data_IF_410469494873
#
_entry.id   IF_410469494873
#
_cell.length_a   1.000
_cell.length_b   1.000
_cell.length_c   1.000
_cell.angle_alpha   90.00
_cell.angle_beta   90.00
_cell.angle_gamma   90.00
#
_symmetry.space_group_name_H-M   'P 1'
#
loop_
_entity.id
_entity.type
_entity.pdbx_description
1 polymer ?
#
# COMPACT_ATOMS: atom_id res chain seq x y z
N UNK A 1 14.52 -5.35 -17.73
CA UNK A 1 12.63 -4.88 -18.13
C UNK A 1 12.77 -3.21 -18.42
N UNK A 2 11.76 -2.80 -18.90
CA UNK A 2 11.67 -1.34 -18.59
C UNK A 2 10.31 -0.84 -17.62
N UNK A 3 10.56 -0.40 -16.77
CA UNK A 3 9.49 -0.24 -15.34
C UNK A 3 8.99 1.04 -15.53
N UNK A 4 8.05 1.27 -15.09
CA UNK A 4 6.93 2.39 -14.59
C UNK A 4 6.56 2.46 -13.70
N UNK A 5 6.95 3.62 -12.21
CA UNK A 5 6.44 3.50 -11.15
C UNK A 5 6.01 4.72 -11.47
N UNK A 6 4.15 4.73 -11.19
CA UNK A 6 3.35 6.02 -11.08
C UNK A 6 2.99 6.43 -9.80
N UNK A 7 3.58 7.37 -9.32
CA UNK A 7 3.48 7.62 -7.71
C UNK A 7 5.01 7.10 -7.07
N UNK A 8 6.07 8.48 -7.07
CA UNK A 8 7.27 7.76 -6.41
C UNK A 8 7.45 7.94 -4.78
N UNK A 9 6.05 7.45 -4.01
CA UNK A 9 6.20 8.22 -2.34
C UNK A 9 6.95 6.71 -1.57
N UNK A 10 6.74 6.72 -0.66
CA UNK A 10 7.51 5.74 0.41
C UNK A 10 7.73 4.64 -0.28
N UNK A 11 6.57 3.82 -0.51
CA UNK A 11 6.38 2.05 -1.76
C UNK A 11 7.42 2.69 -3.06
N UNK A 12 6.41 3.31 -3.44
CA UNK A 12 7.86 3.46 -4.45
C UNK A 12 8.90 3.94 -4.75
N UNK A 13 9.26 4.65 -4.32
CA UNK A 13 10.79 4.59 -3.79
C UNK A 13 11.70 3.41 -3.47
N UNK A 14 10.73 2.57 -2.31
CA UNK A 14 11.58 1.68 -1.88
C UNK A 14 11.68 0.21 -3.45
N UNK A 15 10.95 0.30 -3.91
CA UNK A 15 10.89 -0.54 -5.16
C UNK A 15 11.28 -0.11 -6.23
N UNK A 16 11.35 1.23 -6.62
CA UNK A 16 12.53 2.02 -7.61
C UNK A 16 14.07 1.59 -7.38
N UNK A 17 14.45 2.02 -5.93
CA UNK A 17 15.56 1.28 -5.46
C UNK A 17 16.32 -0.10 -5.97
N UNK A 18 15.20 -0.72 -5.76
CA UNK A 18 15.48 -2.78 -5.91
C UNK A 18 15.24 -2.36 -7.52
N UNK A 19 14.56 -2.43 -7.87
CA UNK A 19 14.36 -2.37 -9.56
C UNK A 19 15.82 -2.09 -9.99
N UNK A 20 16.00 -0.58 -9.89
CA UNK A 20 17.36 -0.02 -10.31
C UNK A 20 18.74 -0.84 -10.31
N UNK A 21 18.85 -1.14 -9.10
CA UNK A 21 19.55 -1.89 -8.09
C UNK A 21 20.05 -2.88 -9.05
N UNK A 22 18.89 -3.98 -8.79
CA UNK A 22 18.60 -5.32 -9.94
C UNK A 22 19.24 -5.01 -11.47
N UNK A 23 19.46 -3.64 -12.20
CA UNK A 23 19.80 -3.03 -13.53
C UNK A 23 18.89 -3.45 -14.14
N UNK A 24 17.40 -3.01 -14.23
CA UNK A 24 16.11 -2.50 -15.30
C UNK A 24 16.33 -1.06 -14.96
N UNK A 25 15.64 -0.50 -16.21
CA UNK A 25 15.56 0.73 -16.88
C UNK A 25 13.99 1.07 -16.25
N UNK A 26 14.30 1.93 -14.69
CA UNK A 26 12.91 2.19 -13.91
C UNK A 26 12.69 4.00 -14.16
N UNK A 27 11.46 4.01 -14.85
CA UNK A 27 11.25 5.54 -15.17
C UNK A 27 9.93 5.79 -13.71
N UNK A 28 10.28 6.73 -13.04
CA UNK A 28 9.40 6.93 -11.83
C UNK A 28 8.72 8.36 -11.91
N UNK A 29 7.05 8.76 -11.25
CA UNK A 29 7.02 9.88 -11.51
C UNK A 29 6.34 10.34 -10.27
N UNK A 30 6.76 11.98 -9.81
CA UNK A 30 6.51 12.68 -8.46
C UNK A 30 5.80 14.13 -9.28
N UNK A 31 4.99 14.21 -8.27
CA UNK A 31 4.03 15.56 -8.45
C UNK A 31 4.74 16.91 -7.78
N UNK A 32 6.02 16.55 -7.38
CA UNK A 32 7.01 17.66 -6.74
C UNK A 32 8.25 17.79 -7.58
N UNK A 33 8.62 18.97 -7.96
CA UNK A 33 9.62 18.91 -8.26
C UNK A 33 11.44 18.77 -7.80
N UNK A 34 11.14 19.69 -6.14
CA UNK A 34 12.26 19.17 -5.37
C UNK A 34 12.60 17.94 -5.13
N UNK A 35 11.64 16.84 -5.44
CA UNK A 35 12.05 15.42 -5.40
C UNK A 35 12.91 14.83 -6.33
N UNK A 36 12.72 15.24 -7.67
CA UNK A 36 13.73 15.31 -9.15
C UNK A 36 15.25 14.71 -8.45
N UNK A 37 15.46 15.84 -7.91
CA UNK A 37 17.05 15.22 -7.71
C UNK A 37 17.34 13.81 -6.85
N UNK A 38 16.54 13.74 -5.72
CA UNK A 38 16.74 12.40 -4.96
C UNK A 38 16.36 11.35 -6.14
N UNK A 39 15.49 11.42 -6.40
CA UNK A 39 15.00 10.17 -7.59
C UNK A 39 15.86 9.63 -8.36
N UNK A 40 16.48 10.74 -9.00
CA UNK A 40 17.61 10.56 -10.29
C UNK A 40 18.89 9.62 -9.66
N UNK A 41 19.34 9.22 -8.24
CA UNK A 41 19.62 8.23 -7.67
C UNK A 41 19.21 7.02 -7.39
N UNK A 42 17.81 6.34 -7.57
CA UNK A 42 17.04 5.34 -7.86
C UNK A 42 16.34 5.15 -9.16
N UNK A 43 16.57 5.83 -9.99
CA UNK A 43 15.77 6.03 -11.61
C UNK A 43 16.64 6.06 -12.51
N UNK A 44 16.15 5.17 -13.92
CA UNK A 44 16.79 5.82 -15.08
C UNK A 44 16.21 6.91 -15.60
N UNK A 45 14.99 7.18 -15.02
CA UNK A 45 14.01 8.96 -15.71
C UNK A 45 13.41 8.99 -14.48
N UNK A 46 13.23 10.54 -14.42
CA UNK A 46 12.41 10.79 -13.47
C UNK A 46 11.10 11.70 -14.02
N UNK A 47 10.07 11.55 -14.04
CA UNK A 47 8.91 12.52 -15.04
C UNK A 47 8.24 13.47 -13.93
N UNK A 48 7.96 14.28 -14.43
CA UNK A 48 6.67 15.33 -13.09
C UNK A 48 5.79 15.79 -13.81
N UNK A 49 4.89 14.90 -13.30
CA UNK A 49 3.32 14.59 -13.37
C UNK A 49 2.64 14.82 -12.26
N UNK A 50 1.06 14.93 -12.97
CA UNK A 50 -0.28 15.10 -12.30
C UNK A 50 -0.74 13.74 -12.71
N UNK A 51 -1.69 13.13 -12.18
CA UNK A 51 -2.58 11.82 -12.57
C UNK A 51 -3.60 12.36 -13.39
N UNK A 52 -3.90 13.36 -13.25
CA UNK A 52 -4.67 14.24 -14.71
C UNK A 52 -4.42 14.59 -15.93
N UNK A 53 -3.05 14.64 -16.08
CA UNK A 53 -2.76 14.23 -17.22
C UNK A 53 -2.44 13.10 -17.97
N UNK A 54 -3.33 13.19 -18.92
CA UNK A 54 -2.96 11.98 -19.84
C UNK A 54 -2.42 12.17 -20.86
N UNK A 55 -1.97 12.88 -21.51
CA UNK A 55 -1.02 12.84 -22.29
C UNK A 55 0.27 12.34 -21.96
N UNK A 56 0.75 12.97 -20.69
CA UNK A 56 1.86 12.88 -19.84
C UNK A 56 1.69 11.80 -19.16
N UNK A 57 0.78 10.44 -19.10
CA UNK A 57 0.63 9.36 -18.76
C UNK A 57 1.06 7.98 -19.91
N UNK A 58 0.26 8.60 -21.13
CA UNK A 58 1.03 7.85 -22.31
C UNK A 58 2.30 7.91 -22.46
N UNK A 59 2.99 9.17 -22.61
CA UNK A 59 4.36 9.17 -22.64
C UNK A 59 4.78 8.27 -21.72
N UNK A 60 4.67 7.75 -20.95
CA UNK A 60 5.40 7.43 -19.32
C UNK A 60 5.49 5.94 -19.83
N UNK A 61 4.32 5.53 -19.80
CA UNK A 61 4.09 3.92 -20.08
C UNK A 61 4.24 3.80 -21.18
N UNK A 62 4.67 4.38 -22.61
CA UNK A 62 5.03 3.83 -23.70
C UNK A 62 6.58 3.17 -23.64
N UNK A 63 6.64 2.03 -23.84
CA UNK A 63 7.59 1.02 -24.36
C UNK A 63 7.68 -0.06 -22.80
N UNK A 64 7.06 0.55 -22.04
CA UNK A 64 7.21 -0.24 -20.32
C UNK A 64 6.46 -1.41 -20.81
N UNK A 65 7.53 -2.53 -19.99
CA UNK A 65 6.91 -3.87 -19.74
C UNK A 65 6.21 -4.04 -18.66
N UNK A 66 6.29 -3.00 -17.90
CA UNK A 66 5.11 -3.28 -16.63
C UNK A 66 5.25 -1.96 -16.03
N UNK A 67 3.75 -1.59 -15.06
CA UNK A 67 3.55 -0.43 -14.74
C UNK A 67 3.06 -0.50 -13.10
N UNK A 68 3.69 -0.16 -12.23
CA UNK A 68 3.18 0.01 -10.87
C UNK A 68 2.86 1.11 -10.61
N UNK A 69 1.56 1.15 -9.99
CA UNK A 69 0.32 2.28 -9.37
C UNK A 69 0.67 2.02 -8.07
N UNK A 70 1.39 3.58 -7.57
CA UNK A 70 1.41 3.48 -6.26
C UNK A 70 1.47 5.13 -5.81
N UNK A 71 0.34 5.67 -6.02
CA UNK A 71 0.12 6.58 -5.73
C UNK A 71 -0.35 6.90 -3.86
N UNK A 72 -0.38 8.29 -3.25
CA UNK A 72 -1.01 8.18 -2.43
C UNK A 72 -1.29 10.17 -1.90
N UNK A 73 -2.07 10.41 -1.52
CA UNK A 73 -3.01 11.56 -1.08
C UNK A 73 -1.95 12.12 -0.80
N UNK A 74 -1.71 13.75 -0.41
CA UNK A 74 -1.16 14.62 0.66
C UNK A 74 -1.79 15.07 1.65
N UNK A 75 -3.28 15.02 0.92
CA UNK A 75 -4.70 15.57 1.78
C UNK A 75 -5.57 14.66 2.31
N UNK A 76 -6.46 14.81 3.23
CA UNK A 76 -7.10 13.94 3.82
C UNK A 76 -8.66 14.50 3.28
N UNK A 77 -8.73 14.51 2.44
CA UNK A 77 -10.00 14.98 1.55
C UNK A 77 -10.33 14.64 0.62
N UNK A 78 -11.96 14.30 0.50
CA UNK A 78 -12.23 13.01 -0.58
C UNK A 78 -11.91 13.70 -2.26
N UNK A 79 -11.96 15.34 -2.36
CA UNK A 79 -11.59 15.65 -3.96
C UNK A 79 -9.77 15.43 -3.75
N UNK A 80 -9.11 15.10 -3.02
CA UNK A 80 -7.70 14.74 -3.11
C UNK A 80 -7.59 13.57 -3.38
N UNK A 81 -8.33 12.64 -2.82
CA UNK A 81 -8.41 11.32 -2.77
C UNK A 81 -8.70 10.81 -4.22
N UNK A 82 -9.81 11.39 -4.30
CA UNK A 82 -10.13 11.54 -6.44
C UNK A 82 -9.52 11.67 -7.59
N UNK A 83 -8.71 12.80 -6.67
CA UNK A 83 -7.71 13.23 -7.82
C UNK A 83 -6.32 12.45 -7.89
N UNK A 84 -5.68 11.91 -6.78
CA UNK A 84 -4.85 11.09 -6.02
C UNK A 84 -5.04 9.77 -7.25
N UNK A 85 -5.89 8.77 -6.21
CA UNK A 85 -6.40 7.45 -6.89
C UNK A 85 -7.11 7.37 -7.73
N UNK A 86 -8.28 7.58 -8.15
CA UNK A 86 -9.45 7.60 -9.11
C UNK A 86 -9.09 8.10 -10.61
N UNK A 87 -9.10 9.43 -10.49
CA UNK A 87 -8.45 9.74 -11.98
C UNK A 87 -7.38 9.57 -12.38
N UNK A 88 -5.97 9.42 -11.34
CA UNK A 88 -5.12 8.93 -11.66
C UNK A 88 -5.07 7.32 -12.50
N UNK A 89 -5.98 6.68 -11.66
CA UNK A 89 -6.01 5.17 -12.13
C UNK A 89 -7.12 5.22 -13.74
N UNK A 90 -8.07 5.97 -13.70
CA UNK A 90 -8.80 6.41 -15.09
C UNK A 90 -7.90 6.63 -16.06
N UNK A 91 -7.17 7.43 -16.06
CA UNK A 91 -6.09 8.00 -17.25
C UNK A 91 -4.94 7.17 -17.35
N UNK A 92 -4.46 6.34 -16.37
CA UNK A 92 -3.78 5.22 -16.22
C UNK A 92 -4.04 4.00 -17.41
N UNK A 93 -5.38 3.62 -17.02
CA UNK A 93 -6.12 2.57 -17.65
C UNK A 93 -6.27 3.01 -19.27
N UNK A 94 -6.60 4.16 -19.36
CA UNK A 94 -6.59 4.71 -20.85
C UNK A 94 -5.55 5.12 -21.46
N UNK A 95 -4.35 5.10 -21.12
CA UNK A 95 -2.83 5.11 -21.53
C UNK A 95 -2.60 3.51 -21.49
N UNK A 96 -2.85 2.54 -20.55
CA UNK A 96 -2.26 1.12 -21.29
C UNK A 96 -3.09 0.58 -22.22
N UNK A 97 -4.08 0.81 -22.12
CA UNK A 97 -5.41 0.41 -23.42
C UNK A 97 -4.66 0.97 -24.64
N UNK A 98 -4.15 1.88 -24.68
CA UNK A 98 -3.83 2.37 -25.78
C UNK A 98 -1.93 1.71 -26.51
N UNK A 99 -1.96 0.97 -25.22
CA UNK A 99 -0.49 0.84 -25.27
C UNK A 99 -0.13 -0.80 -25.52
N UNK A 100 0.15 -1.52 -26.43
CA UNK A 100 -0.21 -3.24 -26.69
C UNK A 100 1.68 -3.67 -26.08
N UNK A 101 2.62 -2.28 -25.40
CA UNK A 101 3.62 -3.60 -25.20
C UNK A 101 3.84 -3.85 -23.46
N UNK A 102 2.94 -3.16 -22.86
CA UNK A 102 2.52 -3.57 -21.56
C UNK A 102 1.69 -5.06 -20.91
N UNK A 103 2.34 -5.76 -20.57
CA UNK A 103 2.07 -7.02 -19.92
C UNK A 103 1.47 -6.93 -18.29
N UNK A 104 2.30 -5.86 -17.55
CA UNK A 104 1.28 -5.93 -16.14
C UNK A 104 1.20 -4.68 -15.79
N UNK A 105 -0.14 -4.42 -14.84
CA UNK A 105 -0.28 -3.41 -14.26
C UNK A 105 -0.24 -4.15 -12.78
N UNK A 106 0.45 -3.64 -11.52
CA UNK A 106 0.13 -3.80 -10.41
C UNK A 106 -0.30 -2.55 -9.37
N UNK A 107 -0.87 -2.56 -8.73
CA UNK A 107 -1.35 -1.43 -8.06
C UNK A 107 -1.29 -1.90 -6.37
N UNK A 108 -0.67 -0.85 -5.45
CA UNK A 108 -0.64 -0.87 -4.23
C UNK A 108 -2.01 0.04 -3.32
N UNK A 109 -3.28 -1.14 -3.63
CA UNK A 109 -4.69 -0.86 -2.82
C UNK A 109 -4.45 -0.75 -1.07
N UNK A 110 -5.26 -0.86 -0.39
CA UNK A 110 -5.68 -0.49 0.96
C UNK A 110 -7.13 -1.43 1.37
N UNK A 111 -6.02 -2.18 2.44
CA UNK A 111 -7.67 -3.15 3.30
C UNK A 111 -8.47 -2.33 3.83
N UNK A 112 -8.54 -0.87 3.68
CA UNK A 112 -9.36 0.36 4.19
C UNK A 112 -10.45 0.13 3.52
N UNK A 113 -10.85 -0.73 2.60
CA UNK A 113 -11.78 -0.72 1.69
C UNK A 113 -12.92 -1.50 2.16
N UNK A 114 -12.50 -2.69 3.44
CA UNK A 114 -13.26 -3.62 4.04
C UNK A 114 -13.71 -2.87 5.54
N UNK A 115 -14.96 -3.15 5.47
CA UNK A 115 -15.49 -2.61 6.56
C UNK A 115 -16.63 -3.37 7.40
N UNK A 116 -15.56 -4.98 8.00
CA UNK A 116 -15.94 -5.53 8.68
C UNK A 116 -15.15 -5.27 10.44
N UNK A 117 -16.58 -5.47 10.96
CA UNK A 117 -16.42 -5.62 12.72
C UNK A 117 -16.47 -6.77 13.76
N UNK A 118 -16.49 -7.86 13.14
CA UNK A 118 -16.85 -9.25 13.58
C UNK A 118 -15.58 -10.18 14.45
N UNK A 119 -14.14 -9.09 13.98
CA UNK A 119 -12.94 -9.45 14.52
C UNK A 119 -12.40 -11.06 13.88
N UNK A 120 -13.17 -11.82 13.01
CA UNK A 120 -13.01 -12.92 12.48
C UNK A 120 -12.06 -12.60 11.29
N UNK A 121 -11.46 -13.58 10.71
CA UNK A 121 -10.15 -14.03 10.01
C UNK A 121 -11.11 -12.91 8.37
N UNK A 122 -10.81 -12.95 7.79
CA UNK A 122 -11.11 -12.12 6.72
C UNK A 122 -10.13 -12.59 5.23
N UNK A 123 -10.80 -13.16 4.43
CA UNK A 123 -9.38 -12.96 2.80
C UNK A 123 -9.89 -12.07 1.93
N UNK A 124 -9.58 -12.43 1.05
CA UNK A 124 -9.99 -11.71 -0.56
C UNK A 124 -11.39 -11.93 -1.18
N UNK A 125 -11.76 -12.58 -0.83
CA UNK A 125 -13.72 -13.10 -1.02
C UNK A 125 -14.37 -12.62 -0.43
N UNK A 126 -14.40 -11.88 0.68
CA UNK A 126 -15.07 -11.16 1.48
C UNK A 126 -15.44 -9.26 0.59
N UNK A 127 -16.83 -9.49 0.74
CA UNK A 127 -17.41 -8.58 -0.28
C UNK A 127 -16.74 -7.23 0.54
N UNK A 128 -16.31 -6.37 -0.63
CA UNK A 128 -15.74 -4.89 -0.25
C UNK A 128 -17.33 -4.00 0.34
N UNK A 129 -17.37 -3.64 1.12
CA UNK A 129 -18.19 -2.37 2.22
C UNK A 129 -17.54 -1.23 2.63
N UNK A 130 -16.90 -0.43 1.54
CA UNK A 130 -16.55 0.64 2.32
C UNK A 130 -17.36 1.65 3.03
N UNK A 131 -17.03 2.16 4.28
CA UNK A 131 -17.75 2.84 5.53
C UNK A 131 -17.54 4.01 5.09
N UNK A 132 -16.89 5.28 4.26
CA UNK A 132 -16.93 6.18 4.56
C UNK A 132 -16.38 6.97 2.76
N UNK A 133 -16.45 7.66 2.28
CA UNK A 133 -16.27 8.28 0.85
C UNK A 133 -14.73 8.72 0.40
N UNK A 134 -13.95 8.32 1.37
CA UNK A 134 -12.25 7.63 1.17
C UNK A 134 -12.75 6.20 0.71
N UNK A 135 -12.84 5.29 1.58
CA UNK A 135 -13.32 3.99 0.94
C UNK A 135 -13.86 3.65 -0.28
N UNK A 136 -14.97 4.21 -0.27
CA UNK A 136 -15.77 4.36 -1.70
C UNK A 136 -14.91 4.69 -2.91
N UNK A 137 -13.57 5.91 -2.67
CA UNK A 137 -13.25 6.50 -4.20
C UNK A 137 -12.20 5.13 -4.13
N UNK A 138 -11.62 4.40 -3.24
CA UNK A 138 -10.20 3.26 -3.44
C UNK A 138 -11.48 2.13 -3.62
N UNK A 139 -12.32 1.61 -3.68
CA UNK A 139 -12.89 0.58 -4.30
C UNK A 139 -13.04 0.88 -5.55
N UNK A 140 -13.89 2.20 -6.17
CA UNK A 140 -13.96 2.46 -7.45
C UNK A 140 -12.83 2.80 -8.52
N UNK A 141 -11.40 3.31 -7.21
CA UNK A 141 -10.33 2.62 -7.91
C UNK A 141 -9.56 1.23 -8.51
N UNK A 142 -10.14 0.71 -7.45
CA UNK A 142 -9.70 -0.79 -7.64
C UNK A 142 -10.57 -1.68 -9.06
N UNK A 143 -11.40 -1.29 -9.22
CA UNK A 143 -12.49 -1.79 -10.02
C UNK A 143 -11.99 -1.28 -11.28
N UNK A 144 -11.85 -0.08 -11.33
CA UNK A 144 -10.91 1.06 -12.48
C UNK A 144 -9.83 0.42 -12.92
N UNK A 145 -8.64 -0.31 -11.77
CA UNK A 145 -7.65 -0.94 -12.29
C UNK A 145 -7.38 -2.51 -12.73
N UNK A 146 -8.57 -3.31 -12.13
CA UNK A 146 -9.35 -4.40 -12.76
C UNK A 146 -9.86 -4.19 -14.02
N UNK A 147 -10.11 -3.54 -14.64
CA UNK A 147 -10.81 -3.41 -15.96
C UNK A 147 -9.68 -3.18 -17.18
N UNK A 148 -8.32 -2.92 -16.61
CA UNK A 148 -7.35 -3.11 -17.54
C UNK A 148 -6.67 -4.57 -18.11
N UNK A 149 -7.19 -5.39 -17.08
CA UNK A 149 -7.10 -6.93 -17.41
C UNK A 149 -7.43 -7.17 -19.07
N UNK A 150 -6.54 -7.92 -19.48
CA UNK A 150 -6.98 -8.46 -21.08
C UNK A 150 -5.92 -9.90 -20.87
N UNK A 151 -6.19 -10.72 -21.96
CA UNK A 151 -5.24 -11.71 -22.15
C UNK A 151 -3.86 -10.99 -22.26
N UNK A 152 -3.79 -9.86 -22.82
CA UNK A 152 -1.94 -9.22 -23.15
C UNK A 152 -1.87 -8.90 -21.89
N UNK A 153 -2.50 -8.22 -20.62
CA UNK A 153 -2.26 -7.37 -19.42
C UNK A 153 -2.98 -8.08 -18.15
N UNK A 154 -2.05 -8.55 -17.77
CA UNK A 154 -1.99 -8.72 -16.37
C UNK A 154 -1.88 -7.60 -15.37
N UNK A 155 -3.75 -7.86 -14.13
CA UNK A 155 -3.62 -6.90 -13.50
C UNK A 155 -3.47 -7.96 -12.16
N UNK A 156 -2.46 -6.67 -11.44
CA UNK A 156 -2.49 -7.58 -9.74
C UNK A 156 -2.92 -6.61 -9.05
N UNK A 157 -3.41 -6.61 -7.94
CA UNK A 157 -3.90 -5.69 -7.02
C UNK A 157 -3.30 -6.00 -5.46
N UNK A 158 -2.45 -5.37 -4.45
CA UNK A 158 -1.76 -5.83 -3.55
C UNK A 158 -2.44 -4.63 -2.48
N UNK A 159 -3.59 -5.89 -1.31
CA UNK A 159 -4.26 -4.80 -0.52
C UNK A 159 -3.20 -4.48 0.80
N UNK A 160 -2.85 -3.56 0.86
CA UNK A 160 -2.02 -3.35 1.78
C UNK A 160 -2.46 -3.11 3.40
N UNK A 161 -2.11 -3.16 4.42
CA UNK A 161 -1.99 -3.00 5.97
C UNK A 161 -1.54 -1.61 6.27
N UNK A 162 -1.48 -1.52 7.62
CA UNK A 162 -0.70 -0.40 7.95
C UNK A 162 1.53 -0.84 7.59
N UNK A 163 1.42 0.21 6.78
CA UNK A 163 2.91 0.30 6.95
C UNK A 163 3.58 0.92 7.71
N UNK A 164 4.52 -0.04 8.30
CA UNK A 164 5.90 0.57 9.25
C UNK A 164 7.48 -0.03 8.87
N UNK A 165 8.15 -0.23 9.40
CA UNK A 165 9.47 -0.20 8.95
C UNK A 165 10.71 1.12 8.72
N UNK A 166 11.86 1.08 7.88
CA UNK A 166 12.71 2.35 7.96
C UNK A 166 12.32 3.32 7.38
N UNK A 167 12.18 4.66 8.23
CA UNK A 167 11.71 6.05 8.11
C UNK A 167 10.09 6.02 8.34
N UNK A 168 9.36 4.86 9.05
CA UNK A 168 8.12 4.79 9.53
C UNK A 168 7.96 3.96 10.15
N UNK A 169 8.90 4.06 11.58
CA UNK A 169 8.82 3.41 12.65
C UNK A 169 7.52 3.46 13.35
N UNK A 170 7.25 2.49 14.28
CA UNK A 170 5.87 2.39 14.66
C UNK A 170 6.00 3.42 16.18
N UNK A 171 7.01 3.42 16.87
CA UNK A 171 7.02 4.79 17.59
C UNK A 171 7.23 5.74 17.21
N UNK A 172 7.72 6.09 16.27
CA UNK A 172 7.60 7.63 15.86
C UNK A 172 6.02 8.02 15.41
N UNK A 173 5.19 6.75 14.60
CA UNK A 173 3.45 6.88 14.61
C UNK A 173 2.95 7.25 15.48
N UNK A 174 3.05 6.54 17.07
CA UNK A 174 2.40 6.05 18.24
C UNK A 174 3.31 6.99 19.29
N UNK A 175 4.18 7.37 19.48
CA UNK A 175 4.71 7.84 20.41
C UNK A 175 3.88 8.87 21.49
N UNK A 176 2.95 9.41 20.42
CA UNK A 176 2.06 10.50 21.53
C UNK A 176 1.17 10.07 22.28
N UNK A 177 0.72 8.88 22.30
CA UNK A 177 -0.69 7.84 23.34
C UNK A 177 0.24 7.41 24.09
N UNK A 178 1.30 7.49 24.38
CA UNK A 178 1.79 6.88 25.86
C UNK A 178 1.49 7.65 27.09
N UNK A 179 1.04 6.98 27.76
CA UNK A 179 0.22 7.35 29.06
C UNK A 179 -0.89 7.99 28.74
N UNK A 180 -2.04 7.77 27.94
CA UNK A 180 -3.00 8.64 27.49
C UNK A 180 -4.17 7.60 27.95
N UNK A 181 -5.13 8.01 27.96
CA UNK A 181 -6.36 6.88 27.82
C UNK A 181 -7.30 7.21 26.98
N UNK A 182 -7.42 6.11 25.77
CA UNK A 182 -8.10 6.09 24.83
C UNK A 182 -9.45 5.36 24.74
N UNK A 183 -10.30 5.68 23.96
CA UNK A 183 -11.73 5.19 24.09
C UNK A 183 -11.74 3.55 23.33
N UNK A 184 -12.49 2.76 23.94
CA UNK A 184 -13.32 1.71 23.90
C UNK A 184 -12.49 0.69 24.82
N UNK A 185 -12.01 -0.62 24.52
CA UNK A 185 -11.54 -1.77 25.33
C UNK A 185 -10.64 -1.91 24.58
N UNK A 186 -9.78 -1.71 23.64
CA UNK A 186 -8.81 -1.87 22.68
C UNK A 186 -8.76 -3.46 22.06
N UNK A 187 -9.78 -4.37 22.13
CA UNK A 187 -9.91 -5.70 21.51
C UNK A 187 -10.12 -5.49 19.96
N UNK A 188 -10.33 -4.61 19.52
CA UNK A 188 -10.09 -4.51 17.98
C UNK A 188 -8.97 -4.75 17.73
N UNK A 189 -8.74 -5.91 16.15
CA UNK A 189 -7.82 -6.07 15.97
C UNK A 189 -6.92 -4.76 14.96
N UNK A 190 -5.54 -5.27 15.16
CA UNK A 190 -4.71 -4.28 13.70
C UNK A 190 -3.83 -5.02 13.01
N UNK A 191 -3.75 -4.85 11.97
CA UNK A 191 -3.03 -5.76 11.10
C UNK A 191 -1.69 -4.58 10.36
N UNK A 192 -0.70 -5.21 10.25
CA UNK A 192 0.85 -4.14 9.91
C UNK A 192 1.64 -5.41 8.93
N UNK A 193 1.86 -4.68 7.94
CA UNK A 193 3.07 -5.14 6.86
C UNK A 193 4.25 -4.17 6.78
N UNK A 194 5.47 -4.89 6.66
CA UNK A 194 6.54 -4.11 6.85
C UNK A 194 6.74 -3.91 5.10
N UNK A 195 7.30 -2.53 5.34
CA UNK A 195 7.82 -1.93 3.90
C UNK A 195 8.86 -2.94 2.89
N UNK A 196 9.64 -4.31 3.93
CA UNK A 196 10.28 -4.72 2.88
C UNK A 196 9.48 -5.99 2.20
N UNK A 197 8.78 -6.52 3.16
CA UNK A 197 7.58 -7.56 2.62
C UNK A 197 6.55 -6.56 1.66
N UNK A 198 6.53 -5.72 1.15
CA UNK A 198 5.83 -4.51 -0.11
C UNK A 198 6.54 -4.55 -0.81
N UNK A 199 7.84 -4.34 -0.56
CA UNK A 199 8.74 -4.16 -1.82
C UNK A 199 8.63 -5.86 -2.24
N UNK A 200 9.45 -6.51 -1.64
CA UNK A 200 9.39 -8.28 -2.01
C UNK A 200 8.19 -8.55 -2.54
N UNK A 201 6.44 -8.72 -2.10
CA UNK A 201 5.57 -9.09 -2.42
C UNK A 201 5.44 -8.25 -4.01
N UNK A 202 5.85 -6.70 -4.30
CA UNK A 202 5.85 -5.82 -5.56
C UNK A 202 6.30 -6.80 -6.69
N UNK A 203 7.42 -7.01 -6.25
CA UNK A 203 9.05 -7.83 -7.09
C UNK A 203 8.84 -9.38 -7.49
N UNK A 204 7.79 -9.98 -6.66
CA UNK A 204 7.49 -11.09 -6.12
C UNK A 204 5.98 -11.14 -7.46
N UNK A 205 5.35 -10.38 -7.37
CA UNK A 205 4.28 -10.73 -8.40
C UNK A 205 4.45 -9.71 -9.78
N UNK A 206 5.84 -9.07 -10.00
CA UNK A 206 6.43 -8.96 -11.23
C UNK A 206 6.98 -10.15 -11.89
N UNK A 207 7.62 -10.76 -10.88
CA UNK A 207 8.08 -12.15 -11.49
C UNK A 207 7.26 -13.00 -11.55
N UNK A 208 6.44 -13.47 -11.25
CA UNK A 208 5.56 -14.86 -11.04
C UNK A 208 4.03 -14.25 -11.94
N UNK A 209 4.35 -13.04 -12.37
CA UNK A 209 3.05 -12.64 -13.06
C UNK A 209 1.47 -12.71 -12.32
N UNK A 210 2.07 -12.67 -11.00
CA UNK A 210 0.52 -12.43 -10.41
C UNK A 210 -0.48 -11.92 -11.16
N UNK A 211 -1.97 -12.26 -10.61
CA UNK A 211 -3.14 -11.42 -11.40
C UNK A 211 -4.29 -11.78 -10.13
N UNK A 212 -4.92 -10.73 -10.08
CA UNK A 212 -6.19 -10.74 -9.28
C UNK A 212 -5.89 -10.06 -8.11
N UNK A 213 -6.74 -10.18 -6.81
CA UNK A 213 -6.61 -9.46 -5.44
C UNK A 213 -5.87 -10.51 -4.79
N UNK A 214 -4.69 -9.57 -3.62
CA UNK A 214 -4.17 -10.39 -2.42
C UNK A 214 -3.75 -9.08 -1.57
N UNK A 215 -3.95 -9.84 -0.32
CA UNK A 215 -4.02 -9.18 0.96
C UNK A 215 -2.44 -9.52 1.10
N UNK A 216 -2.26 -8.20 2.02
CA UNK A 216 -0.26 -8.32 1.98
C UNK A 216 -0.45 -7.68 3.86
N UNK A 217 -0.18 -8.54 4.17
CA UNK A 217 0.18 -8.56 6.13
C UNK A 217 0.96 -8.99 6.46
N UNK A 218 1.51 -9.05 7.79
CA UNK A 218 2.27 -9.90 8.35
C UNK A 218 1.22 -10.69 9.12
N UNK A 219 2.17 -12.26 9.06
CA UNK A 219 1.19 -13.31 10.19
C UNK A 219 0.99 -12.99 11.36
N UNK A 220 0.93 -12.15 12.33
CA UNK A 220 0.82 -11.61 13.47
C UNK A 220 -0.77 -10.88 13.60
N UNK A 221 -1.57 -11.17 13.57
CA UNK A 221 -2.58 -10.17 13.93
C UNK A 221 -3.12 -10.47 15.72
N UNK A 222 -3.25 -8.97 16.30
CA UNK A 222 -2.72 -8.63 17.47
C UNK A 222 -3.86 -7.88 17.84
N UNK A 223 -4.63 -7.47 18.86
CA UNK A 223 -5.38 -6.20 19.39
C UNK A 223 -4.59 -4.83 19.51
N UNK A 224 -5.49 -3.88 19.59
CA UNK A 224 -4.91 -2.75 19.53
C UNK A 224 -3.65 -2.83 20.90
N UNK A 225 -4.64 -3.11 21.98
CA UNK A 225 -4.41 -3.29 23.72
C UNK A 225 -3.08 -3.73 23.62
N UNK A 226 -2.66 -5.08 22.79
CA UNK A 226 -2.20 -5.93 22.80
C UNK A 226 -0.64 -4.85 22.00
N UNK A 227 -1.05 -4.37 20.97
CA UNK A 227 0.29 -3.80 20.08
C UNK A 227 0.90 -2.50 20.73
N UNK A 228 -0.36 -1.52 21.42
CA UNK A 228 -0.18 -0.98 22.16
C UNK A 228 0.98 -0.87 23.33
N UNK A 229 1.11 -2.40 23.94
CA UNK A 229 1.10 -2.46 25.31
C UNK A 229 2.91 -3.05 25.16
N UNK A 230 2.98 -3.82 23.54
CA UNK A 230 4.36 -4.10 23.56
C UNK A 230 5.22 -3.31 22.55
N UNK A 231 4.42 -2.64 21.91
CA UNK A 231 5.43 -0.91 21.29
C UNK A 231 6.00 -0.14 22.62
N UNK A 232 5.30 0.59 23.17
CA UNK A 232 5.29 1.09 24.33
C UNK A 232 6.47 0.67 25.60
N UNK A 233 6.00 -0.94 25.77
CA UNK A 233 7.20 -1.80 26.37
C UNK A 233 8.48 -1.53 25.78
N UNK A 234 8.70 -2.16 24.87
CA UNK A 234 9.44 -2.01 23.59
C UNK A 234 10.73 -0.76 23.80
N UNK A 235 10.50 0.28 24.51
CA UNK A 235 10.53 1.37 24.25
C UNK A 235 10.26 2.05 25.92
N UNK A 236 10.33 1.44 26.82
CA UNK A 236 10.00 2.06 28.53
C UNK A 236 9.19 3.31 28.51
N UNK A 237 8.14 3.12 27.98
CA UNK A 237 7.20 4.74 27.69
C UNK A 237 6.10 4.03 28.76
N UNK A 238 5.63 5.12 29.66
CA UNK A 238 3.87 4.57 29.80
C UNK A 238 3.11 3.92 29.14
N UNK A 239 2.17 2.87 30.02
CA UNK A 239 1.36 2.41 28.86
C UNK A 239 -0.17 3.07 28.81
N UNK A 240 -0.62 2.50 27.66
CA UNK A 240 -2.02 3.38 27.26
C UNK A 240 -3.13 2.68 28.31
N UNK A 241 -4.10 3.72 29.19
CA UNK A 241 -5.17 2.82 29.49
C UNK A 241 -6.42 3.07 29.01
N UNK A 242 -7.51 2.03 28.65
CA UNK A 242 -8.70 1.93 27.97
C UNK A 242 -10.17 2.78 28.66
N UNK A 243 -10.77 3.45 28.03
CA UNK A 243 -12.45 3.81 28.65
C UNK A 243 -13.05 2.89 28.40
N UNK A 244 -13.65 1.65 28.59
CA UNK A 244 -14.37 0.93 27.83
C UNK A 244 -16.22 1.75 28.24
N UNK A 245 -16.26 2.76 28.54
CA UNK A 245 -17.50 3.69 28.51
C UNK A 245 -17.70 4.37 27.54
N UNK A 246 -16.80 4.53 26.43
CA UNK A 246 -16.66 5.04 25.49
C UNK A 246 -16.29 4.08 23.95
N UNK A 247 -17.05 4.48 22.73
CA UNK A 247 -16.95 4.03 21.84
C UNK A 247 -15.76 4.12 20.95
N UNK A 248 -15.00 2.63 20.75
CA UNK A 248 -13.79 3.18 19.45
C UNK A 248 -13.75 3.65 18.43
N UNK A 249 -13.45 4.54 17.97
CA UNK A 249 -13.36 5.16 16.89
C UNK A 249 -13.03 4.24 15.69
N UNK A 250 -12.16 3.20 16.16
CA UNK A 250 -11.69 2.26 15.02
C UNK A 250 -13.00 1.60 13.93
N UNK A 251 -12.93 2.27 12.58
CA UNK A 251 -13.63 1.59 11.45
C UNK A 251 -13.96 0.11 11.09
N UNK A 252 -12.54 -0.65 11.43
CA UNK A 252 -12.67 -2.12 11.64
C UNK A 252 -12.28 -2.77 13.02
N UNK A 253 -12.78 -4.11 12.54
CA UNK A 253 -12.30 -5.22 13.35
C UNK A 253 -12.04 -6.38 12.98
N UNK A 254 -10.91 -7.04 12.56
CA UNK A 254 -11.06 -8.03 11.62
C UNK A 254 -9.26 -8.66 11.16
N UNK A 255 -9.00 -9.49 11.37
CA UNK A 255 -7.49 -10.26 11.07
C UNK A 255 -7.53 -10.79 9.66
N UNK A 256 -6.58 -9.82 8.90
CA UNK A 256 -6.77 -10.19 7.70
C UNK A 256 -5.96 -11.61 7.18
N UNK A 257 -6.12 -12.13 6.49
CA UNK A 257 -5.66 -13.37 5.96
C UNK A 257 -4.70 -13.12 4.69
N UNK A 258 -3.47 -13.40 4.89
CA UNK A 258 -2.42 -13.51 3.78
C UNK A 258 -2.07 -14.68 2.69
N UNK A 259 -2.98 -15.53 3.09
CA UNK A 259 -2.49 -17.19 2.84
C UNK A 259 -2.82 -17.27 1.51
N UNK A 260 -3.66 -16.53 0.34
CA UNK A 260 -3.64 -16.26 -0.56
C UNK A 260 -2.21 -16.05 -1.58
N UNK A 261 -1.46 -15.12 -0.89
CA UNK A 261 -0.02 -14.62 -1.49
C UNK A 261 0.45 -16.16 -1.33
N UNK A 262 0.66 -16.02 -0.06
CA UNK A 262 1.56 -17.49 0.17
C UNK A 262 1.08 -18.67 -0.62
N UNK A 263 0.18 -19.59 -0.57
CA UNK A 263 -0.12 -19.83 -1.65
C UNK A 263 -0.06 -19.98 -2.83
N UNK A 264 0.64 -18.65 -3.26
CA UNK A 264 1.23 -17.99 -4.73
C UNK A 264 2.34 -18.44 -4.51
N UNK A 265 3.16 -18.93 -3.61
CA UNK A 265 4.43 -18.92 -3.23
C UNK A 265 5.45 -17.85 -2.69
N UNK A 266 4.83 -16.80 -1.63
CA UNK A 266 5.37 -15.97 -1.60
C UNK A 266 5.70 -15.91 -0.21
N UNK A 267 6.69 -15.47 0.27
CA UNK A 267 7.27 -15.79 1.97
C UNK A 267 7.50 -14.72 2.43
N UNK A 268 7.05 -14.08 3.93
CA UNK A 268 7.52 -12.92 4.05
C UNK A 268 8.86 -12.78 5.14
N UNK A 269 9.23 -11.94 4.69
CA UNK A 269 10.70 -11.90 5.51
C UNK A 269 10.54 -11.45 7.29
N UNK A 270 9.31 -10.41 7.30
CA UNK A 270 8.98 -9.77 8.82
C UNK A 270 7.40 -10.62 8.98
N UNK A 271 7.37 -11.85 9.20
CA UNK A 271 5.99 -12.34 9.46
C UNK A 271 5.51 -12.05 10.98
N UNK A 272 6.55 -11.43 12.05
CA UNK A 272 5.95 -10.62 13.47
C UNK A 272 6.11 -9.27 13.26
N UNK A 273 5.25 -8.75 13.67
CA UNK A 273 5.84 -7.56 13.81
C UNK A 273 6.69 -7.23 14.76
N UNK A 274 7.79 -5.98 14.18
CA UNK A 274 8.72 -5.59 14.98
C UNK A 274 8.67 -4.43 15.47
N UNK A 275 9.07 -4.42 16.88
CA UNK A 275 8.65 -3.21 18.29
C UNK A 275 9.75 -2.51 18.20
N UNK A 276 11.11 -2.93 18.04
CA UNK A 276 12.11 -2.34 18.44
C UNK A 276 12.65 -1.21 17.01
N UNK A 277 13.31 -0.49 17.22
CA UNK A 277 13.79 0.68 16.46
C UNK A 277 15.15 -0.40 15.27
N UNK A 278 14.61 -0.13 14.41
CA UNK A 278 15.30 -0.79 13.01
C UNK A 278 17.46 -0.19 13.28
N UNK A 279 18.01 -0.83 13.38
CA UNK A 279 19.16 -0.73 13.95
C UNK A 279 19.50 -0.06 11.79
N UNK A 280 20.39 1.28 12.20
CA UNK A 280 20.60 1.76 11.03
C UNK A 280 21.78 0.80 10.48
#
# INVERSE_FOLDING_TARGET
MKLAIIGCGYVGRAVARLWHEAGNEVTVTTTTRDKVASLQAIASQVVVLRGDDLSALQQVVANQDLVLLSVGSKQRTPEAYRQAYLETAQNLVKAIQANSEIKQLIYTSSYGIINHQGGDVVDETVAVNPRDEFGEILAQTEQIVLSASTDQVKTCILRLTGIYGQGRELIKIFSRIAGTTRPGTGENYTNWVHIEDIVRAIDFAKDHQLQGIYHLNSDESMTSKEFFQRLLEAHGLPPVTWDSSQTSPRAYNMKLSNQKIKDAGFTLAHPQIEFSNFRN
#
